data_IF_106452630310
#
_entry.id   IF_106452630310
#
_cell.length_a   1.000
_cell.length_b   1.000
_cell.length_c   1.000
_cell.angle_alpha   90.00
_cell.angle_beta   90.00
_cell.angle_gamma   90.00
#
_symmetry.space_group_name_H-M   'P 1'
#
loop_
_entity.id
_entity.type
_entity.pdbx_description
1 polymer ?
#
# COMPACT_ATOMS: atom_id res chain seq x y z
N UNK A 1 11.05 -12.02 30.83
CA UNK A 1 10.24 -12.21 30.18
C UNK A 1 10.33 -14.31 30.03
N UNK A 2 9.28 -14.90 29.86
CA UNK A 2 9.17 -16.47 29.98
C UNK A 2 9.92 -17.03 29.67
N UNK A 3 10.88 -16.59 28.67
CA UNK A 3 11.87 -17.73 27.63
C UNK A 3 12.86 -17.48 27.97
N UNK A 4 13.25 -16.34 28.92
CA UNK A 4 14.74 -15.76 29.46
C UNK A 4 15.30 -15.46 27.79
N UNK A 5 14.65 -14.98 26.86
CA UNK A 5 15.37 -14.75 25.37
C UNK A 5 16.45 -13.52 25.14
N UNK A 6 15.84 -12.59 25.95
CA UNK A 6 16.26 -11.51 26.48
C UNK A 6 16.35 -10.63 27.48
N UNK A 7 17.01 -9.89 28.00
CA UNK A 7 17.84 -9.00 29.36
C UNK A 7 16.39 -7.72 28.89
N UNK A 8 16.21 -7.47 30.51
CA UNK A 8 14.92 -6.54 30.41
C UNK A 8 15.73 -4.96 29.69
N UNK A 9 16.89 -4.92 29.86
CA UNK A 9 17.88 -3.21 29.29
C UNK A 9 17.80 -3.84 27.64
N UNK A 10 18.04 -4.99 27.12
CA UNK A 10 18.17 -5.51 25.73
C UNK A 10 16.69 -5.07 25.01
N UNK A 11 15.68 -5.42 26.13
CA UNK A 11 14.20 -5.60 25.44
C UNK A 11 13.73 -4.01 25.05
N UNK A 12 14.04 -2.94 26.19
CA UNK A 12 13.80 -1.74 26.06
C UNK A 12 14.83 -0.93 25.12
N UNK A 13 15.77 -1.55 24.47
CA UNK A 13 16.68 -0.80 23.50
C UNK A 13 16.79 -1.27 22.02
N UNK A 14 15.82 -2.58 22.33
CA UNK A 14 15.29 -2.96 20.68
C UNK A 14 13.68 -2.12 20.88
N UNK A 15 13.18 -1.73 21.69
CA UNK A 15 11.62 -1.04 21.86
C UNK A 15 12.09 0.55 21.45
N UNK A 16 12.98 0.80 21.94
CA UNK A 16 13.67 2.48 21.88
C UNK A 16 14.06 2.74 20.27
N UNK A 17 14.79 1.32 19.89
CA UNK A 17 15.40 1.59 18.02
C UNK A 17 14.08 1.32 17.13
N UNK A 18 13.27 0.43 17.46
CA UNK A 18 11.97 0.69 16.73
C UNK A 18 10.97 1.45 16.61
N UNK A 19 11.16 1.99 17.86
CA UNK A 19 10.37 3.77 17.81
C UNK A 19 10.99 4.86 16.67
N UNK A 20 12.41 4.83 16.91
CA UNK A 20 13.32 5.68 16.01
C UNK A 20 13.63 5.20 14.66
N UNK A 21 13.07 3.73 14.11
CA UNK A 21 13.24 3.26 12.92
C UNK A 21 11.46 3.76 12.41
N UNK A 22 10.75 4.15 13.31
CA UNK A 22 9.52 4.81 12.79
C UNK A 22 9.34 6.21 12.37
N UNK A 23 10.51 6.83 13.29
CA UNK A 23 10.15 8.04 12.99
C UNK A 23 9.84 8.64 11.86
N UNK A 24 10.58 7.99 10.63
CA UNK A 24 10.57 8.78 9.27
C UNK A 24 9.19 8.11 8.47
N UNK A 25 8.57 7.48 9.12
CA UNK A 25 7.22 7.13 8.68
C UNK A 25 5.98 7.93 8.84
N UNK A 26 6.56 8.64 10.70
CA UNK A 26 5.15 9.70 11.04
C UNK A 26 6.17 11.24 10.25
N UNK A 27 6.87 11.24 9.74
CA UNK A 27 7.32 12.80 9.01
C UNK A 27 6.19 12.18 7.77
N UNK A 28 6.50 11.39 7.11
CA UNK A 28 5.82 10.70 5.59
C UNK A 28 4.51 11.04 5.39
N UNK A 29 4.03 10.94 7.05
CA UNK A 29 2.26 10.65 6.87
C UNK A 29 1.90 11.90 7.12
N UNK A 30 2.74 12.89 7.81
CA UNK A 30 2.23 14.45 8.14
C UNK A 30 2.76 15.32 6.77
N UNK A 31 3.86 14.98 6.70
CA UNK A 31 3.78 15.55 4.68
C UNK A 31 2.92 15.33 4.04
N UNK A 32 2.68 13.64 3.66
CA UNK A 32 1.02 13.44 2.95
C UNK A 32 0.07 14.29 3.52
N UNK A 33 -0.35 14.47 4.51
CA UNK A 33 -1.69 15.18 5.20
C UNK A 33 -1.56 16.69 4.81
N UNK A 34 -0.30 17.20 5.05
CA UNK A 34 0.28 18.58 4.54
C UNK A 34 -0.26 19.16 3.16
N UNK A 35 0.19 18.11 2.60
CA UNK A 35 -0.10 17.82 0.60
C UNK A 35 -1.48 17.89 0.20
N UNK A 36 -2.02 17.26 0.78
CA UNK A 36 -3.30 16.47 0.71
C UNK A 36 -3.89 18.25 1.25
N UNK A 37 -3.88 18.69 2.23
CA UNK A 37 -4.64 19.86 2.21
C UNK A 37 -4.31 21.14 1.16
N UNK A 38 -2.86 21.03 0.58
CA UNK A 38 -2.48 21.68 -0.39
C UNK A 38 -3.33 21.89 -1.61
N UNK A 39 -3.41 20.52 -1.77
CA UNK A 39 -4.17 19.87 -3.25
C UNK A 39 -5.49 20.24 -2.91
N UNK A 40 -6.28 20.21 -1.83
CA UNK A 40 -7.46 20.62 -1.66
C UNK A 40 -7.55 21.79 -1.85
N UNK A 41 -6.90 22.82 -1.27
CA UNK A 41 -7.03 24.56 -1.45
C UNK A 41 -6.71 24.23 -2.60
N UNK A 42 -6.00 24.32 -3.48
CA UNK A 42 -5.20 24.06 -5.27
C UNK A 42 -7.01 23.85 -6.07
N UNK A 43 -7.19 22.99 -5.72
CA UNK A 43 -8.68 22.03 -6.28
C UNK A 43 -8.36 21.05 -7.40
N UNK A 44 -7.16 20.75 -6.72
CA UNK A 44 -6.34 19.29 -7.79
C UNK A 44 -7.19 18.16 -7.46
N UNK A 45 -8.09 17.99 -6.02
CA UNK A 45 -8.79 17.21 -6.02
C UNK A 45 -10.39 16.91 -7.01
N UNK A 46 -10.81 18.18 -6.39
CA UNK A 46 -11.65 18.61 -7.74
C UNK A 46 -12.03 18.37 -9.26
N UNK A 47 -10.38 18.90 -9.68
CA UNK A 47 -10.04 18.40 -11.60
C UNK A 47 -9.74 16.66 -11.41
N UNK A 48 -9.43 15.98 -10.34
CA UNK A 48 -8.89 14.68 -10.69
C UNK A 48 -10.37 14.19 -10.68
N UNK A 49 -11.33 14.50 -10.04
CA UNK A 49 -12.53 13.59 -9.99
C UNK A 49 -13.22 13.79 -11.17
N UNK A 50 -13.43 15.36 -11.70
CA UNK A 50 -14.13 15.31 -12.86
C UNK A 50 -13.00 14.64 -14.47
N UNK A 51 -12.39 14.80 -14.28
CA UNK A 51 -11.16 13.92 -15.33
C UNK A 51 -11.89 12.29 -14.99
N UNK A 52 -11.56 11.89 -13.84
CA UNK A 52 -12.10 10.52 -13.85
C UNK A 52 -13.77 10.24 -14.08
N UNK A 53 -14.91 11.04 -13.49
CA UNK A 53 -15.62 10.70 -14.13
C UNK A 53 -16.58 10.73 -15.66
N UNK A 54 -15.52 11.29 -16.04
CA UNK A 54 -15.62 11.32 -17.85
C UNK A 54 -14.78 9.94 -18.45
N UNK A 55 -13.83 9.47 -17.72
CA UNK A 55 -12.90 8.36 -18.43
C UNK A 55 -13.55 7.17 -16.92
N UNK A 56 -13.79 6.98 -16.06
CA UNK A 56 -13.83 5.62 -15.01
C UNK A 56 -15.29 5.14 -15.41
N UNK A 57 -15.60 3.88 -15.38
CA UNK A 57 -16.50 3.17 -14.99
C UNK A 57 -16.66 3.13 -13.58
N UNK A 58 -17.42 3.39 -12.81
CA UNK A 58 -17.51 3.25 -11.32
C UNK A 58 -17.40 1.65 -10.89
N UNK A 59 -17.87 0.61 -11.65
CA UNK A 59 -17.43 -0.50 -11.31
C UNK A 59 -16.33 -1.40 -11.45
N UNK A 60 -15.18 -0.10 -12.26
CA UNK A 60 -14.04 -0.86 -12.87
C UNK A 60 -12.83 0.03 -11.57
N UNK A 61 -13.35 0.78 -11.51
CA UNK A 61 -12.71 1.32 -9.61
C UNK A 61 -11.62 0.84 -9.01
N UNK A 62 -12.53 -0.18 -8.41
CA UNK A 62 -11.20 -0.96 -7.35
C UNK A 62 -10.56 -1.99 -8.47
N UNK A 63 -10.90 -2.64 -9.70
CA UNK A 63 -9.36 -3.04 -10.36
C UNK A 63 -8.22 -2.34 -10.49
N UNK A 64 -8.62 -0.75 -11.41
CA UNK A 64 -8.17 0.38 -11.77
C UNK A 64 -7.02 0.63 -10.71
N UNK A 65 -7.77 0.80 -9.45
CA UNK A 65 -7.04 1.56 -7.97
C UNK A 65 -6.01 0.03 -7.79
N UNK A 66 -6.10 -1.03 -7.83
CA UNK A 66 -5.87 -2.12 -7.69
C UNK A 66 -4.17 -2.60 -8.36
N UNK A 67 -4.39 -2.54 -9.72
CA UNK A 67 -3.31 -2.32 -11.03
C UNK A 67 -2.24 -1.33 -10.86
N UNK A 68 -3.07 -0.02 -10.74
CA UNK A 68 -2.12 1.07 -11.11
C UNK A 68 -1.20 1.15 -9.84
N UNK A 69 -1.86 0.73 -8.33
CA UNK A 69 -1.51 1.27 -7.06
C UNK A 69 -0.22 -0.29 -7.14
N UNK A 70 -0.78 -0.73 -7.43
CA UNK A 70 0.08 -2.17 -7.18
C UNK A 70 1.65 -2.18 -8.22
N UNK A 71 1.56 -1.25 -9.01
CA UNK A 71 2.59 -1.13 -9.87
C UNK A 71 3.26 0.13 -9.43
N UNK A 72 2.53 1.16 -8.72
CA UNK A 72 3.41 1.94 -8.07
C UNK A 72 3.96 1.75 -7.19
N UNK A 73 3.90 0.66 -6.32
CA UNK A 73 3.70 0.25 -5.14
C UNK A 73 5.59 -0.53 -5.22
N UNK A 74 5.24 -1.64 -6.34
CA UNK A 74 6.46 -2.27 -7.02
C UNK A 74 7.67 -1.21 -7.46
N UNK A 75 7.23 -0.04 -8.24
CA UNK A 75 8.17 0.73 -8.44
C UNK A 75 8.69 2.34 -7.02
N UNK A 76 7.98 2.33 -6.23
CA UNK A 76 8.42 3.13 -5.14
C UNK A 76 8.95 1.46 -3.95
N UNK A 77 9.00 0.48 -4.02
CA UNK A 77 9.20 -0.25 -3.06
C UNK A 77 8.70 0.10 -1.72
N UNK A 78 8.05 1.27 -1.36
CA UNK A 78 7.44 1.61 -0.24
C UNK A 78 5.58 1.40 0.22
N UNK A 79 5.70 0.63 0.91
CA UNK A 79 4.15 0.35 1.22
C UNK A 79 3.96 1.00 1.81
N UNK A 80 3.74 1.56 3.24
CA UNK A 80 3.55 2.45 3.97
C UNK A 80 3.26 3.69 3.75
N UNK A 81 4.12 4.59 2.76
CA UNK A 81 4.26 6.09 2.17
C UNK A 81 2.90 6.24 1.20
N UNK A 82 3.09 4.64 0.29
CA UNK A 82 2.63 5.16 -0.97
C UNK A 82 0.90 4.53 -0.66
N UNK A 83 0.29 4.12 0.64
CA UNK A 83 -0.73 3.70 1.12
C UNK A 83 -1.27 4.82 1.93
N UNK A 84 -0.09 5.58 2.57
CA UNK A 84 -0.96 6.71 3.09
C UNK A 84 -1.21 8.16 2.09
N UNK A 85 -0.60 8.16 0.87
CA UNK A 85 -0.39 9.26 0.54
C UNK A 85 -1.94 8.87 -0.95
N UNK A 86 -2.35 7.93 -0.76
CA UNK A 86 -2.89 7.02 -2.41
C UNK A 86 -4.36 7.48 -1.34
N UNK A 87 -4.90 6.81 -0.31
CA UNK A 87 -5.96 7.14 0.57
C UNK A 87 -6.68 7.73 0.30
N UNK A 88 -5.96 9.23 0.84
CA UNK A 88 -6.87 10.55 0.90
C UNK A 88 -7.23 10.89 -0.62
N UNK A 89 -6.76 10.48 -1.50
CA UNK A 89 -6.94 10.94 -2.82
C UNK A 89 -8.37 9.28 -3.59
N UNK A 90 -7.89 8.06 -3.04
CA UNK A 90 -8.81 7.47 -3.83
C UNK A 90 -10.20 7.12 -2.64
N UNK A 91 -9.99 7.70 -1.34
CA UNK A 91 -11.40 8.05 -0.88
C UNK A 91 -12.83 8.83 -1.14
N UNK A 92 -12.40 10.52 -1.39
CA UNK A 92 -12.86 10.97 -1.73
C UNK A 92 -13.39 10.79 -3.54
N UNK A 93 -12.62 10.26 -4.41
CA UNK A 93 -12.79 9.68 -5.84
C UNK A 93 -13.89 8.68 -5.82
N UNK A 94 -13.73 7.43 -4.60
CA UNK A 94 -14.85 6.76 -5.04
C UNK A 94 -16.19 6.99 -4.12
N UNK A 95 -16.67 8.03 -3.31
CA UNK A 95 -17.43 9.11 -3.18
C UNK A 95 -18.36 9.10 -4.74
N UNK A 96 -17.46 10.15 -5.05
CA UNK A 96 -18.14 10.69 -6.25
C UNK A 96 -18.17 10.17 -7.07
N UNK A 97 -17.73 8.72 -7.53
CA UNK A 97 -17.81 7.89 -8.63
C UNK A 97 -19.32 6.50 -8.07
N UNK A 98 -19.74 6.84 -7.17
CA UNK A 98 -20.24 5.90 -6.29
C UNK A 98 -20.17 4.55 -6.35
N UNK A 99 -18.54 4.98 -6.45
CA UNK A 99 -18.06 3.14 -5.99
C UNK A 99 -18.13 2.65 -4.62
N UNK A 100 -18.31 1.68 -4.40
CA UNK A 100 -18.08 1.44 -2.93
C UNK A 100 -16.68 1.75 -2.00
N UNK A 101 -16.40 2.65 -1.93
CA UNK A 101 -15.41 2.93 -0.73
C UNK A 101 -14.80 2.41 0.29
N UNK A 102 -15.18 0.86 0.45
CA UNK A 102 -14.91 0.22 1.37
C UNK A 102 -14.32 -0.76 0.35
N UNK A 103 -14.61 -1.41 -0.51
CA UNK A 103 -14.16 -1.96 -1.87
C UNK A 103 -12.84 -1.32 -2.32
N UNK A 104 -13.22 0.16 -2.55
CA UNK A 104 -11.81 0.75 -3.01
C UNK A 104 -10.89 0.77 -2.22
N UNK A 105 -11.02 0.54 -0.54
CA UNK A 105 -9.96 0.90 0.11
C UNK A 105 -9.26 -0.77 0.47
N UNK A 106 -9.91 -1.79 0.18
CA UNK A 106 -9.50 -3.38 -0.03
C UNK A 106 -8.82 -3.44 -0.95
N UNK A 107 -8.97 -2.82 -2.17
CA UNK A 107 -7.70 -2.97 -3.45
C UNK A 107 -6.80 -2.01 -3.29
N UNK A 108 -6.77 -0.30 -2.74
CA UNK A 108 -5.81 -0.09 -2.26
C UNK A 108 -4.52 -1.03 -1.27
N UNK A 109 -5.16 -1.02 -0.25
CA UNK A 109 -4.17 -1.83 0.54
C UNK A 109 -3.85 -3.47 -0.11
N UNK A 110 -4.47 -3.89 -0.72
CA UNK A 110 -4.54 -5.21 -1.22
C UNK A 110 -2.84 -5.07 -2.55
N UNK A 111 -3.16 -4.04 -3.30
CA UNK A 111 -2.30 -3.31 -3.89
C UNK A 111 -1.00 -3.19 -3.68
N UNK A 112 -0.83 -2.08 -2.38
CA UNK A 112 0.58 -1.86 -1.81
C UNK A 112 1.39 -3.21 -1.47
N UNK A 113 0.46 -4.23 -0.62
CA UNK A 113 0.73 -5.32 0.04
C UNK A 113 1.50 -5.80 -1.32
N UNK A 114 0.90 -6.52 -2.22
CA UNK A 114 1.53 -6.82 -3.55
C UNK A 114 2.12 -6.65 -4.27
N UNK A 115 2.72 -5.50 -4.40
CA UNK A 115 3.36 -4.62 -4.90
C UNK A 115 4.71 -4.67 -4.31
N UNK A 116 4.39 -4.12 -2.85
CA UNK A 116 5.34 -4.44 -2.14
C UNK A 116 6.82 -5.61 -1.63
N UNK A 117 5.73 -6.81 -1.91
CA UNK A 117 6.46 -8.36 -1.90
C UNK A 117 6.86 -8.53 -2.91
N UNK A 118 6.41 -7.87 -4.39
CA UNK A 118 7.61 -7.96 -5.44
C UNK A 118 8.66 -7.55 -5.66
N UNK A 119 8.48 -5.96 -5.25
CA UNK A 119 9.51 -5.66 -5.22
C UNK A 119 11.01 -5.78 -3.90
N UNK A 120 12.18 -6.20 -4.98
CA UNK A 120 13.39 -6.52 -4.01
C UNK A 120 14.13 -5.80 -3.49
N UNK A 121 13.63 -4.28 -3.24
CA UNK A 121 14.18 -2.99 -2.32
C UNK A 121 13.45 -2.97 -1.28
N UNK A 122 12.22 -3.64 -1.45
CA UNK A 122 11.17 -2.73 -0.42
C UNK A 122 11.25 -3.49 1.32
N UNK A 123 11.14 -3.31 1.99
CA UNK A 123 11.51 -2.75 3.95
C UNK A 123 10.90 -4.26 4.00
N UNK A 124 9.61 -4.51 3.42
CA UNK A 124 9.35 -5.91 3.95
C UNK A 124 10.13 -7.22 3.61
N UNK A 125 10.64 -6.99 2.27
CA UNK A 125 11.35 -8.37 1.40
C UNK A 125 12.81 -8.23 1.93
N UNK A 126 13.35 -7.01 2.42
CA UNK A 126 14.92 -6.49 2.83
C UNK A 126 14.74 -7.21 4.79
N UNK A 127 13.46 -7.04 5.43
CA UNK A 127 13.60 -7.33 6.80
C UNK A 127 13.27 -9.15 6.39
N UNK A 128 12.28 -9.31 5.73
CA UNK A 128 12.18 -11.08 5.56
C UNK A 128 13.15 -11.78 5.35
N UNK A 129 14.18 -11.44 4.59
CA UNK A 129 15.48 -11.58 3.78
C UNK A 129 16.71 -11.87 5.06
N UNK A 130 16.81 -10.55 5.36
CA UNK A 130 17.71 -10.79 6.67
C UNK A 130 17.16 -11.63 7.87
N UNK A 131 16.24 -11.66 8.37
CA UNK A 131 15.73 -12.54 9.13
C UNK A 131 15.40 -14.06 8.63
N UNK A 132 15.24 -14.57 7.43
CA UNK A 132 15.08 -15.62 7.10
C UNK A 132 17.00 -16.05 6.56
N UNK A 133 18.10 -15.32 6.72
CA UNK A 133 19.38 -15.52 5.88
C UNK A 133 19.11 -15.62 4.61
N UNK A 134 18.33 -15.63 3.73
CA UNK A 134 18.18 -15.80 2.79
C UNK A 134 18.48 -14.26 1.85
N UNK A 135 18.89 -14.37 0.45
CA UNK A 135 19.22 -13.05 -0.36
C UNK A 135 17.33 -12.45 -0.93
N UNK A 136 18.16 -11.09 -0.97
CA UNK A 136 16.28 -10.75 -1.20
C UNK A 136 16.16 -11.32 -3.27
N UNK A 137 17.08 -11.24 -3.67
CA UNK A 137 16.72 -12.26 -5.21
C UNK A 137 16.43 -13.39 -5.04
N UNK A 138 16.55 -14.45 -4.30
CA UNK A 138 15.95 -15.67 -4.00
C UNK A 138 14.40 -15.59 -3.38
N UNK A 139 14.43 -14.69 -2.54
CA UNK A 139 12.90 -14.48 -1.72
C UNK A 139 12.25 -14.33 -3.30
N UNK A 140 12.74 -13.17 -3.79
CA UNK A 140 11.67 -13.19 -4.86
C UNK A 140 11.49 -14.31 -5.72
N UNK A 141 12.68 -14.66 -6.30
CA UNK A 141 12.46 -15.85 -7.38
C UNK A 141 11.67 -16.87 -6.60
N UNK A 142 11.52 -17.11 -5.32
CA UNK A 142 10.26 -18.85 -4.43
C UNK A 142 9.25 -17.81 -4.70
N UNK A 143 9.05 -16.38 -4.32
CA UNK A 143 7.48 -15.90 -4.04
C UNK A 143 6.91 -14.78 -5.48
N UNK A 144 7.68 -15.04 -5.89
CA UNK A 144 6.56 -14.28 -7.06
C UNK A 144 5.86 -15.45 -8.02
N UNK A 145 6.14 -16.57 -8.20
CA UNK A 145 4.90 -17.48 -8.73
C UNK A 145 3.79 -17.63 -8.09
N UNK A 146 4.02 -17.41 -6.83
CA UNK A 146 2.54 -17.37 -5.59
C UNK A 146 1.96 -15.70 -5.66
N UNK A 147 2.86 -14.94 -5.55
CA UNK A 147 2.11 -13.34 -5.51
C UNK A 147 1.55 -13.35 -7.28
N UNK A 148 1.98 -13.58 -7.94
CA UNK A 148 1.60 -13.51 -9.18
C UNK A 148 0.31 -14.33 -9.44
N UNK A 149 0.32 -15.11 -8.69
CA UNK A 149 -1.52 -16.07 -8.71
C UNK A 149 -2.76 -15.39 -8.07
N UNK A 150 -1.70 -14.98 -6.83
CA UNK A 150 -2.87 -13.88 -5.55
C UNK A 150 -3.04 -13.32 -6.25
N UNK A 151 -1.93 -12.72 -6.95
CA UNK A 151 -2.32 -11.22 -7.80
C UNK A 151 -3.45 -11.09 -8.76
N UNK A 152 -2.99 -12.19 -9.89
CA UNK A 152 -4.49 -12.28 -10.52
C UNK A 152 -5.65 -12.93 -10.23
N UNK A 153 -6.13 -13.39 -9.06
CA UNK A 153 -7.03 -13.99 -8.61
C UNK A 153 -7.59 -12.49 -7.78
N UNK A 154 -6.71 -11.76 -7.41
CA UNK A 154 -7.68 -10.51 -6.14
C UNK A 154 -7.86 -9.14 -7.38
N UNK A 155 -7.29 -9.28 -8.62
CA UNK A 155 -7.56 -8.85 -10.02
C UNK A 155 -8.92 -8.83 -10.44
N UNK A 156 -9.01 -10.25 -10.34
CA UNK A 156 -10.58 -10.92 -10.96
C UNK A 156 -11.36 -10.35 -9.79
N UNK A 157 -11.14 -10.65 -8.80
CA UNK A 157 -11.82 -10.78 -7.20
C UNK A 157 -12.64 -8.91 -7.56
N UNK A 158 -11.81 -8.30 -7.06
CA UNK A 158 -11.81 -7.03 -7.47
C UNK A 158 -12.75 -6.54 -8.49
N UNK A 159 -12.91 -6.88 -10.10
CA UNK A 159 -13.52 -7.14 -10.92
C UNK A 159 -15.14 -7.49 -11.27
N UNK A 160 -14.87 -8.56 -10.13
CA UNK A 160 -16.35 -9.04 -10.00
C UNK A 160 -17.12 -8.10 -8.92
N UNK A 161 -16.28 -8.01 -7.84
CA UNK A 161 -17.05 -7.14 -6.66
C UNK A 161 -17.11 -6.31 -7.31
N UNK A 162 -16.69 -5.21 -8.17
CA UNK A 162 -17.04 -4.00 -8.35
C UNK A 162 -18.47 -3.70 -9.47
N UNK A 163 -18.60 -5.03 -10.61
CA UNK A 163 -19.56 -5.47 -10.64
C UNK A 163 -21.29 -5.51 -9.73
N UNK A 164 -20.93 -6.38 -8.64
CA UNK A 164 -22.22 -6.86 -7.68
C UNK A 164 -22.29 -5.74 -7.00
N UNK A 165 -21.24 -4.78 -6.40
CA UNK A 165 -21.42 -3.98 -5.36
C UNK A 165 -21.58 -2.30 -5.75
#
# INVERSE_FOLDING_TARGET
LPQRLMNFNKFFDSVIKGMVDMFPVLILIIMAYTLMVVNDGLGLTDFVIEGALKALNPALLPVTIFVVIALLSFGSGSFWGLAAISFPIIAPLADALGANPFLCAGALISAVCAGGHICIYSDTVILTSASTQVTPAEYFRSSLPLILVAFVLSAIGFLILGFVM
#
